data_IF_353786235881
#
_entry.id   IF_353786235881
#
_cell.length_a   1.000
_cell.length_b   1.000
_cell.length_c   1.000
_cell.angle_alpha   90.00
_cell.angle_beta   90.00
_cell.angle_gamma   90.00
#
_symmetry.space_group_name_H-M   'P 1'
#
loop_
_entity.id
_entity.type
_entity.pdbx_description
1 polymer ?
#
# COMPACT_ATOMS: atom_id res chain seq x y z
N UNK A 1 2.12 6.45 22.38
CA UNK A 1 1.77 6.60 20.69
C UNK A 1 2.63 5.55 20.30
N UNK A 2 2.16 4.56 19.30
CA UNK A 2 2.18 3.66 18.45
C UNK A 2 3.30 4.26 17.04
N UNK A 3 4.68 4.18 17.33
CA UNK A 3 5.13 4.76 16.57
C UNK A 3 4.54 4.19 15.18
N UNK A 4 4.47 4.86 13.91
CA UNK A 4 4.40 4.55 12.43
C UNK A 4 5.51 3.60 12.26
N UNK A 5 4.90 2.17 12.41
CA UNK A 5 5.77 1.05 11.94
C UNK A 5 5.78 0.69 10.36
N UNK A 6 6.01 1.81 9.92
CA UNK A 6 5.90 1.63 8.46
C UNK A 6 6.91 0.31 7.87
N UNK A 7 8.08 0.34 8.62
CA UNK A 7 8.44 -0.92 8.27
C UNK A 7 7.56 -2.58 8.00
N UNK A 8 6.40 -2.46 8.57
CA UNK A 8 5.39 -3.36 8.41
C UNK A 8 4.64 -3.35 7.33
N UNK A 9 4.87 -2.42 6.44
CA UNK A 9 4.22 -2.44 4.94
C UNK A 9 5.41 -2.95 4.63
N UNK A 10 5.33 -3.98 3.69
CA UNK A 10 6.48 -4.87 3.30
C UNK A 10 6.37 -4.17 1.68
N UNK A 11 7.72 -4.22 1.48
CA UNK A 11 8.02 -3.76 0.04
C UNK A 11 7.78 -4.72 -1.08
N UNK A 12 6.79 -4.92 -1.77
CA UNK A 12 6.56 -5.67 -2.63
C UNK A 12 7.73 -6.10 -3.49
N UNK A 13 8.31 -7.16 -4.39
CA UNK A 13 9.47 -7.31 -5.19
C UNK A 13 9.47 -6.95 -6.34
N UNK A 14 9.61 -5.29 -6.28
CA UNK A 14 9.90 -4.36 -7.63
C UNK A 14 10.90 -3.91 -7.85
N UNK A 15 12.20 -4.06 -7.04
CA UNK A 15 13.13 -3.29 -7.09
C UNK A 15 14.02 -3.76 -7.78
N UNK A 16 13.55 -4.56 -8.94
CA UNK A 16 15.08 -5.22 -9.46
C UNK A 16 15.17 -4.58 -11.36
N UNK A 17 15.84 -3.39 -11.24
CA UNK A 17 15.54 -2.17 -12.98
C UNK A 17 16.23 -2.94 -14.04
N UNK A 18 16.40 -4.55 -13.81
CA UNK A 18 17.33 -5.03 -15.09
C UNK A 18 16.66 -6.27 -16.13
N UNK A 19 15.00 -5.72 -16.04
CA UNK A 19 15.12 -6.89 -16.99
C UNK A 19 14.23 -6.12 -18.34
N UNK A 20 14.56 -5.02 -18.53
CA UNK A 20 14.50 -4.32 -20.22
C UNK A 20 15.67 -4.38 -20.82
N UNK A 21 15.82 -5.61 -21.88
CA UNK A 21 16.54 -5.34 -22.83
C UNK A 21 15.99 -4.42 -24.07
N UNK A 22 16.77 -3.32 -24.53
CA UNK A 22 16.12 -2.38 -25.94
C UNK A 22 17.03 -3.15 -26.96
N UNK A 23 15.40 -3.36 -27.81
CA UNK A 23 16.09 -3.13 -29.54
C UNK A 23 15.80 -2.05 -29.99
N UNK A 24 15.80 -1.83 -31.40
CA UNK A 24 15.28 -0.66 -31.69
C UNK A 24 14.21 -0.02 -32.58
N UNK A 25 13.72 0.84 -31.58
CA UNK A 25 12.54 1.44 -32.53
C UNK A 25 11.58 1.41 -33.37
N UNK A 26 10.42 1.61 -32.55
CA UNK A 26 8.51 1.58 -33.45
C UNK A 26 8.27 3.14 -32.40
N UNK A 27 7.86 3.94 -32.94
CA UNK A 27 7.43 5.40 -32.48
C UNK A 27 6.21 4.73 -31.33
N UNK A 28 5.17 3.83 -31.56
CA UNK A 28 4.12 3.16 -30.97
C UNK A 28 4.69 2.52 -29.55
N UNK A 29 6.05 1.61 -29.67
CA UNK A 29 6.56 0.85 -28.56
C UNK A 29 7.26 2.36 -27.58
N UNK A 30 7.32 3.60 -28.25
CA UNK A 30 7.76 4.63 -27.35
C UNK A 30 6.95 5.26 -26.45
N UNK A 31 6.05 5.63 -26.79
CA UNK A 31 4.68 5.97 -26.06
C UNK A 31 4.20 4.96 -25.09
N UNK A 32 4.43 3.56 -25.37
CA UNK A 32 3.59 2.51 -24.39
C UNK A 32 5.09 2.56 -23.23
N UNK A 33 6.41 2.47 -23.51
CA UNK A 33 7.66 2.50 -22.69
C UNK A 33 7.11 3.54 -21.91
N UNK A 34 6.84 4.90 -22.16
CA UNK A 34 6.79 6.43 -21.26
C UNK A 34 5.40 6.25 -20.11
N UNK A 35 4.73 5.28 -20.68
CA UNK A 35 3.62 5.30 -19.49
C UNK A 35 3.91 4.29 -18.70
N UNK A 36 4.50 3.59 -19.50
CA UNK A 36 4.87 2.13 -17.97
C UNK A 36 5.78 2.73 -17.37
N UNK A 37 6.78 3.19 -17.38
CA UNK A 37 7.70 3.36 -17.10
C UNK A 37 7.46 5.15 -16.08
N UNK A 38 6.35 5.72 -16.45
CA UNK A 38 5.48 7.09 -15.86
C UNK A 38 5.03 6.04 -14.25
N UNK A 39 4.32 5.53 -14.58
CA UNK A 39 3.86 4.77 -13.68
C UNK A 39 4.83 4.11 -12.63
N UNK A 40 5.97 3.04 -13.21
CA UNK A 40 6.61 2.51 -12.19
C UNK A 40 7.63 3.68 -11.60
N UNK A 41 7.41 5.26 -12.37
CA UNK A 41 8.51 6.06 -11.58
C UNK A 41 7.50 6.24 -10.16
N UNK A 42 6.13 6.90 -10.69
CA UNK A 42 5.00 7.54 -9.58
C UNK A 42 5.04 6.57 -8.78
N UNK A 43 5.10 5.02 -8.65
CA UNK A 43 4.86 3.97 -7.53
C UNK A 43 6.05 3.74 -6.93
N UNK A 44 7.63 4.06 -7.50
CA UNK A 44 8.68 4.12 -6.89
C UNK A 44 9.04 5.41 -6.18
N UNK A 45 8.62 6.87 -6.32
CA UNK A 45 8.68 7.65 -5.64
C UNK A 45 7.75 7.69 -4.96
N UNK A 46 6.60 7.16 -4.42
CA UNK A 46 5.69 6.63 -3.54
C UNK A 46 6.11 6.07 -2.39
N UNK A 47 6.90 4.76 -2.83
CA UNK A 47 7.59 3.88 -2.31
C UNK A 47 9.16 4.87 -1.24
N UNK A 48 9.69 5.44 -2.03
CA UNK A 48 11.03 6.48 -1.26
C UNK A 48 10.44 7.25 -0.19
N UNK A 49 8.77 7.78 -0.23
CA UNK A 49 7.91 8.46 0.53
C UNK A 49 7.86 7.44 1.45
N UNK A 50 8.05 6.50 1.60
CA UNK A 50 7.30 6.13 2.68
C UNK A 50 8.66 5.65 3.76
N UNK A 51 9.86 5.08 2.74
CA UNK A 51 10.81 5.24 3.60
C UNK A 51 11.09 5.99 4.05
N UNK A 52 11.58 7.59 3.36
CA UNK A 52 11.41 8.86 4.04
C UNK A 52 10.55 9.12 5.45
N UNK A 53 9.60 8.56 5.50
CA UNK A 53 8.47 8.69 6.25
C UNK A 53 9.04 7.50 7.59
N UNK A 54 9.46 6.38 7.18
CA UNK A 54 9.50 5.81 8.37
C UNK A 54 10.72 5.99 8.97
N UNK A 55 11.56 6.76 8.53
CA UNK A 55 13.04 7.70 9.05
C UNK A 55 12.60 8.26 10.01
N UNK A 56 11.63 9.55 9.43
CA UNK A 56 11.35 10.47 10.13
C UNK A 56 10.61 9.68 11.36
N UNK A 57 9.64 8.95 11.34
CA UNK A 57 9.11 8.20 12.68
C UNK A 57 10.19 7.45 13.83
N UNK A 58 11.33 6.97 13.40
CA UNK A 58 12.55 6.54 14.15
C UNK A 58 13.15 7.68 14.42
N UNK A 59 13.68 8.65 14.36
CA UNK A 59 14.56 9.62 14.61
C UNK A 59 14.15 10.22 15.92
N UNK A 60 14.79 10.45 17.03
CA UNK A 60 14.98 10.58 18.41
C UNK A 60 14.49 12.41 18.67
N UNK A 61 13.56 12.20 19.02
CA UNK A 61 12.87 13.28 19.38
C UNK A 61 13.85 14.01 19.88
N UNK A 62 14.11 15.58 19.49
CA UNK A 62 15.27 16.89 19.85
C UNK A 62 14.54 16.94 21.26
N UNK A 63 15.35 16.60 22.11
CA UNK A 63 15.22 16.74 23.75
C UNK A 63 14.79 18.16 23.66
N UNK A 64 14.01 18.79 24.61
CA UNK A 64 13.21 19.76 24.52
C UNK A 64 14.69 20.70 25.60
N UNK A 65 15.69 20.16 25.73
CA UNK A 65 16.44 20.47 26.58
C UNK A 65 17.64 21.70 26.14
N UNK A 66 16.94 22.00 24.38
CA UNK A 66 18.17 22.99 23.91
C UNK A 66 17.34 23.48 23.56
N UNK A 67 15.85 23.93 23.20
CA UNK A 67 14.97 25.00 23.38
C UNK A 67 15.24 26.26 23.95
N UNK A 68 15.18 25.90 25.44
CA UNK A 68 15.68 26.77 26.83
C UNK A 68 16.52 27.87 26.69
N UNK A 69 17.59 27.61 25.45
CA UNK A 69 19.02 28.94 25.83
C UNK A 69 18.97 29.59 24.89
N UNK A 70 17.67 29.95 24.30
CA UNK A 70 17.43 31.22 23.32
C UNK A 70 16.53 32.01 24.06
N UNK A 71 16.66 32.14 25.02
CA UNK A 71 15.28 33.63 25.64
C UNK A 71 16.04 34.41 26.08
N UNK A 72 16.58 35.69 25.30
CA UNK A 72 16.77 37.07 26.06
C UNK A 72 16.29 37.32 27.19
N UNK A 73 16.50 37.38 28.58
CA UNK A 73 15.74 37.84 29.69
C UNK A 73 15.72 39.45 29.89
N UNK A 74 14.61 39.72 30.26
CA UNK A 74 14.15 41.45 29.63
C UNK A 74 14.23 42.21 31.47
N UNK A 75 15.01 43.04 31.25
CA UNK A 75 15.54 43.71 32.42
C UNK A 75 14.31 44.22 33.26
N UNK A 76 13.62 44.56 34.43
CA UNK A 76 12.38 45.03 34.94
C UNK A 76 12.53 46.80 35.34
N UNK A 77 11.19 47.09 35.36
CA UNK A 77 11.23 48.44 35.98
C UNK A 77 9.61 49.13 35.99
N UNK A 78 9.25 48.39 37.00
CA UNK A 78 8.26 49.23 37.97
C UNK A 78 6.80 50.22 37.31
N UNK A 79 5.22 49.47 38.15
CA UNK A 79 4.45 50.46 38.45
C UNK A 79 3.18 50.25 37.52
N UNK A 80 2.13 50.28 37.67
CA UNK A 80 1.02 51.07 37.56
C UNK A 80 0.13 49.65 37.43
N UNK A 81 -1.33 49.53 38.34
CA UNK A 81 -2.36 48.97 38.40
C UNK A 81 -3.40 48.81 37.42
N UNK A 82 -4.46 48.06 38.06
CA UNK A 82 -5.73 47.63 37.35
C UNK A 82 -6.18 46.38 36.63
N UNK A 83 -6.65 45.76 37.00
CA UNK A 83 -7.89 44.66 37.38
C UNK A 83 -8.61 44.54 35.74
N UNK A 84 -8.48 43.61 35.40
CA UNK A 84 -9.04 42.88 34.63
C UNK A 84 -8.81 41.00 33.99
N UNK A 85 -10.52 40.63 34.66
CA UNK A 85 -10.37 39.04 34.24
C UNK A 85 -10.64 38.73 32.40
N UNK A 86 -9.90 37.79 32.17
CA UNK A 86 -10.14 37.25 30.74
C UNK A 86 -9.71 35.99 30.44
N UNK A 87 -10.08 35.33 29.80
CA UNK A 87 -10.13 33.89 29.41
C UNK A 87 -8.63 33.15 28.89
N UNK A 88 -8.24 32.48 29.95
CA UNK A 88 -7.63 31.10 29.27
C UNK A 88 -7.70 30.72 27.88
N UNK A 89 -7.25 31.06 26.82
CA UNK A 89 -6.75 30.12 25.92
C UNK A 89 -5.88 29.41 25.95
N UNK A 90 -5.71 28.11 26.44
CA UNK A 90 -5.13 27.29 26.12
C UNK A 90 -4.23 27.59 25.27
N UNK A 91 -3.05 27.35 24.73
CA UNK A 91 -2.07 26.71 23.53
C UNK A 91 -2.29 25.62 23.17
N UNK A 92 -3.13 25.42 21.55
CA UNK A 92 -3.21 24.17 21.10
C UNK A 92 -2.21 23.44 20.97
N UNK A 93 -1.66 22.41 20.27
CA UNK A 93 -0.74 21.71 20.83
C UNK A 93 0.69 22.04 19.19
N UNK A 94 1.57 22.55 19.47
CA UNK A 94 2.22 22.90 18.19
C UNK A 94 2.42 21.43 17.25
N UNK A 95 2.78 22.04 16.22
CA UNK A 95 2.87 21.07 15.44
C UNK A 95 4.50 20.33 15.45
N UNK A 96 4.31 19.06 16.11
CA UNK A 96 5.37 18.44 16.66
C UNK A 96 5.39 17.30 15.33
N UNK A 97 6.61 16.60 15.49
CA UNK A 97 7.30 15.86 14.35
C UNK A 97 6.87 14.77 13.83
N UNK A 98 5.42 14.48 14.19
CA UNK A 98 4.37 13.75 13.67
C UNK A 98 3.69 14.67 12.33
N UNK A 99 3.69 15.68 12.15
CA UNK A 99 3.13 16.29 10.90
C UNK A 99 4.20 15.60 9.56
N UNK A 100 5.35 15.54 9.95
CA UNK A 100 6.12 15.29 8.65
C UNK A 100 5.64 13.78 7.81
N UNK A 101 5.50 12.88 9.03
CA UNK A 101 5.73 11.77 8.44
C UNK A 101 3.70 11.68 8.19
N UNK A 102 3.11 12.13 8.53
CA UNK A 102 1.88 11.71 7.76
C UNK A 102 1.50 12.48 6.40
N UNK A 103 2.51 13.87 6.39
CA UNK A 103 1.95 14.42 5.00
C UNK A 103 2.85 13.01 3.21
N UNK A 104 3.88 12.37 4.29
CA UNK A 104 4.57 11.83 3.59
C UNK A 104 3.90 10.93 3.06
N UNK A 105 2.69 10.29 4.16
CA UNK A 105 1.68 9.24 4.01
C UNK A 105 1.12 9.60 3.27
N UNK A 106 0.73 10.08 2.94
CA UNK A 106 -0.44 11.42 2.28
C UNK A 106 -0.01 11.39 0.95
N UNK A 107 0.95 11.96 0.65
CA UNK A 107 1.58 11.75 -0.66
C UNK A 107 2.36 10.70 -1.08
N UNK A 108 2.26 9.90 -0.40
CA UNK A 108 2.43 8.28 -0.63
C UNK A 108 1.41 7.34 -1.51
N UNK A 109 0.49 7.86 -0.55
CA UNK A 109 -0.88 7.05 -1.12
C UNK A 109 -1.33 8.31 -2.52
N UNK A 110 -1.33 9.21 -2.26
CA UNK A 110 -1.72 9.99 -3.19
C UNK A 110 -0.78 9.17 -5.09
N UNK A 111 0.18 9.06 -4.73
CA UNK A 111 1.17 8.53 -6.05
C UNK A 111 0.94 7.29 -6.38
N UNK A 112 0.65 6.47 -5.28
CA UNK A 112 0.57 4.81 -5.79
C UNK A 112 -1.06 5.02 -6.75
N UNK A 113 -2.38 5.56 -6.17
CA UNK A 113 -3.15 6.17 -6.48
C UNK A 113 -3.23 6.68 -8.72
N UNK A 114 -2.34 7.59 -8.31
CA UNK A 114 -2.12 7.90 -9.73
C UNK A 114 -1.74 6.75 -10.49
N UNK A 115 -0.36 6.00 -10.01
CA UNK A 115 -0.02 5.27 -11.00
C UNK A 115 -0.82 3.96 -11.38
N UNK A 116 -1.77 3.97 -10.19
CA UNK A 116 -2.64 2.53 -10.58
C UNK A 116 -3.92 3.83 -11.83
N UNK A 117 -3.81 4.42 -11.65
CA UNK A 117 -4.86 5.35 -12.73
C UNK A 117 -4.36 4.87 -13.96
N UNK A 118 -3.17 5.14 -14.07
CA UNK A 118 -2.32 5.13 -15.66
C UNK A 118 -2.13 3.49 -16.04
N UNK A 119 -1.89 2.76 -15.04
CA UNK A 119 -1.73 1.26 -15.45
C UNK A 119 -3.12 0.55 -15.77
N UNK A 120 -4.18 1.72 -15.19
CA UNK A 120 -5.81 0.96 -15.63
C UNK A 120 -5.84 1.84 -16.90
N UNK A 121 -5.59 2.61 -17.16
CA UNK A 121 -5.64 3.42 -18.73
C UNK A 121 -5.11 2.38 -19.69
N UNK A 122 -3.26 1.97 -19.57
CA UNK A 122 -2.87 0.62 -19.74
C UNK A 122 -3.58 -0.19 -20.12
N UNK A 123 -4.21 -1.08 -19.03
CA UNK A 123 -4.90 -2.20 -19.28
C UNK A 123 -5.95 -2.05 -19.97
N UNK A 124 -7.18 -1.15 -19.83
CA UNK A 124 -8.40 -1.25 -20.61
C UNK A 124 -8.22 -0.13 -21.98
N UNK A 125 -7.28 0.68 -22.19
CA UNK A 125 -7.39 1.39 -23.47
C UNK A 125 -6.64 1.34 -24.71
N UNK A 126 -5.21 1.30 -23.90
CA UNK A 126 -3.85 1.43 -24.62
C UNK A 126 -3.40 -0.23 -25.70
N UNK A 127 -3.60 -0.86 -24.08
CA UNK A 127 -2.91 -2.68 -24.79
C UNK A 127 -4.05 -3.34 -25.29
N UNK A 128 -5.16 -3.45 -24.79
CA UNK A 128 -5.87 -4.29 -25.78
C UNK A 128 -5.78 -3.72 -27.38
N UNK A 129 -5.73 -2.37 -27.93
CA UNK A 129 -5.83 -1.75 -28.99
C UNK A 129 -4.89 -2.33 -29.81
N UNK A 130 -3.79 -2.45 -29.22
CA UNK A 130 -2.61 -2.89 -29.75
C UNK A 130 -2.68 -4.43 -31.26
N UNK A 131 -2.17 -4.19 -31.89
CA UNK A 131 -1.92 -5.07 -32.81
C UNK A 131 -1.51 -6.04 -32.25
N UNK A 132 -1.46 -7.75 -32.62
CA UNK A 132 -0.33 -8.52 -32.11
C UNK A 132 -0.16 -8.85 -33.10
N UNK A 133 1.01 -8.03 -33.01
CA UNK A 133 2.63 -8.30 -33.43
C UNK A 133 2.36 -9.00 -34.66
N UNK A 134 2.19 -8.76 -36.06
CA UNK A 134 1.78 -9.56 -37.17
C UNK A 134 2.95 -10.43 -37.72
N UNK A 135 3.38 -11.31 -36.58
CA UNK A 135 4.75 -12.24 -36.98
C UNK A 135 5.70 -12.35 -35.90
N UNK A 136 5.20 -13.31 -34.99
CA UNK A 136 6.04 -14.29 -34.37
C UNK A 136 7.41 -13.74 -33.33
N UNK A 137 7.14 -12.43 -33.24
CA UNK A 137 8.17 -11.55 -32.54
C UNK A 137 7.44 -11.87 -31.07
N UNK A 138 7.88 -12.25 -29.51
CA UNK A 138 8.04 -12.05 -28.39
C UNK A 138 7.60 -10.90 -27.90
N UNK A 139 6.15 -10.23 -27.45
CA UNK A 139 5.64 -9.11 -26.24
C UNK A 139 6.29 -9.12 -25.50
N UNK A 140 7.05 -8.22 -24.47
CA UNK A 140 7.39 -8.01 -23.16
C UNK A 140 6.00 -8.63 -22.53
N UNK A 141 6.60 -8.60 -21.53
CA UNK A 141 5.15 -9.43 -20.48
C UNK A 141 4.50 -8.04 -19.57
N UNK A 142 5.25 -7.23 -20.00
CA UNK A 142 5.17 -5.71 -19.22
C UNK A 142 4.05 -5.07 -20.19
N UNK A 143 4.02 -5.52 -21.32
CA UNK A 143 2.64 -4.89 -22.51
C UNK A 143 1.48 -5.82 -22.69
N UNK A 144 1.49 -7.16 -21.28
CA UNK A 144 -0.12 -7.34 -21.33
C UNK A 144 -0.79 -6.68 -20.80
N UNK A 145 -1.82 -6.96 -21.09
CA UNK A 145 -2.97 -6.81 -20.46
C UNK A 145 -3.32 -6.79 -18.88
N UNK A 146 -2.89 -7.94 -18.47
CA UNK A 146 -3.07 -8.73 -17.26
C UNK A 146 -2.06 -7.93 -16.60
N UNK A 147 -0.96 -7.77 -17.13
CA UNK A 147 0.44 -7.02 -16.58
C UNK A 147 0.03 -5.57 -16.03
N UNK A 148 -0.82 -5.20 -16.74
CA UNK A 148 -1.22 -3.56 -16.26
C UNK A 148 -2.16 -3.69 -14.99
N UNK A 149 -3.09 -4.79 -15.56
CA UNK A 149 -4.29 -5.02 -14.57
C UNK A 149 -3.75 -5.53 -13.13
N UNK A 150 -2.86 -6.24 -12.93
CA UNK A 150 -1.81 -6.89 -11.86
C UNK A 150 -1.03 -5.87 -11.14
N UNK A 151 -0.34 -4.47 -11.64
CA UNK A 151 0.11 -3.82 -11.36
C UNK A 151 -0.64 -2.30 -10.74
N UNK A 152 -2.14 -2.07 -11.52
CA UNK A 152 -3.35 -1.57 -11.10
C UNK A 152 -3.36 -1.66 -9.58
N UNK A 153 -3.73 -3.09 -9.47
CA UNK A 153 -4.35 -3.52 -8.05
C UNK A 153 -3.78 -3.67 -7.56
N UNK A 154 -2.05 -3.72 -7.42
CA UNK A 154 -0.83 -3.90 -6.66
C UNK A 154 -0.81 -2.24 -5.58
N UNK A 155 -0.79 -1.72 -7.05
CA UNK A 155 -0.82 -0.16 -6.33
C UNK A 155 -2.06 0.48 -5.89
N UNK A 156 -2.75 -0.09 -5.60
CA UNK A 156 -4.34 0.31 -5.02
C UNK A 156 -4.08 -0.41 -3.48
N UNK A 157 -3.79 -1.87 -3.68
CA UNK A 157 -3.43 -2.81 -2.35
C UNK A 157 -2.61 -2.17 -1.56
N UNK A 158 -1.05 -1.85 -2.24
CA UNK A 158 -0.34 -0.77 -1.36
C UNK A 158 -0.77 0.66 -0.19
N UNK A 159 -1.55 1.23 -1.57
CA UNK A 159 -2.56 2.70 -1.17
C UNK A 159 -3.25 2.67 0.17
N UNK A 160 -4.12 1.16 0.10
CA UNK A 160 -4.76 0.77 0.94
C UNK A 160 -4.23 0.33 2.80
N UNK A 161 -3.02 -0.63 1.92
CA UNK A 161 -2.45 -0.89 3.53
C UNK A 161 -1.86 0.24 4.49
N UNK A 162 -0.95 1.62 3.46
CA UNK A 162 -1.42 2.86 4.01
C UNK A 162 -2.21 3.31 4.91
N UNK A 163 -3.33 3.13 4.18
CA UNK A 163 -4.60 3.85 4.84
C UNK A 163 -4.46 2.99 5.68
N UNK A 164 -4.51 1.91 6.00
CA UNK A 164 -4.49 0.90 7.20
C UNK A 164 -3.79 1.52 8.44
N UNK A 165 -2.67 1.62 8.17
CA UNK A 165 -1.36 2.27 9.40
C UNK A 165 -1.46 3.44 9.33
N UNK A 166 -2.16 4.47 8.61
CA UNK A 166 -2.66 5.43 8.98
C UNK A 166 -3.80 5.47 9.81
N UNK A 167 -4.75 4.70 9.76
CA UNK A 167 -6.03 4.62 10.63
C UNK A 167 -5.60 4.27 12.04
N UNK A 168 -4.70 2.76 11.88
CA UNK A 168 -4.47 2.64 13.24
C UNK A 168 -3.35 3.68 13.97
N UNK A 169 -2.58 4.35 12.99
CA UNK A 169 -1.86 5.54 13.97
C UNK A 169 -3.03 6.69 14.62
N UNK A 170 -3.73 6.75 13.91
CA UNK A 170 -4.65 8.09 14.46
C UNK A 170 -5.74 7.26 15.34
N UNK A 171 -5.78 6.10 15.84
CA UNK A 171 -6.32 5.35 16.92
C UNK A 171 -8.02 5.76 16.30
N UNK A 172 -8.18 4.92 15.03
CA UNK A 172 -9.72 4.64 14.97
C UNK A 172 -10.05 3.58 15.62
N UNK A 173 -11.06 2.74 15.33
CA UNK A 173 -11.99 1.60 15.82
C UNK A 173 -11.31 0.51 15.40
N UNK A 174 -11.22 -0.17 15.81
CA UNK A 174 -10.68 -1.98 16.06
C UNK A 174 -11.70 -2.38 14.50
N UNK A 175 -13.17 -2.23 14.40
CA UNK A 175 -13.66 -2.16 13.68
C UNK A 175 -13.55 -1.69 12.39
N UNK A 176 -12.98 0.17 11.91
CA UNK A 176 -12.83 0.77 11.02
C UNK A 176 -11.24 -0.25 10.50
N UNK A 177 -10.20 -0.19 11.41
CA UNK A 177 -9.19 -0.46 11.19
C UNK A 177 -9.22 -2.15 10.57
N UNK A 178 -10.21 -3.48 11.00
CA UNK A 178 -10.41 -4.23 10.39
C UNK A 178 -11.16 -4.23 9.12
N UNK A 179 -12.20 -3.57 8.78
CA UNK A 179 -12.74 -3.12 7.51
C UNK A 179 -11.63 -2.74 6.81
N UNK A 180 -10.72 -2.05 7.02
CA UNK A 180 -9.59 -1.68 5.61
C UNK A 180 -8.27 -2.44 5.42
N UNK A 181 -8.26 -3.73 6.64
CA UNK A 181 -7.43 -4.24 6.60
C UNK A 181 -7.80 -5.59 5.60
N UNK A 182 -9.40 -5.89 5.80
CA UNK A 182 -10.42 -6.57 4.56
C UNK A 182 -10.45 -6.52 3.18
N UNK A 183 -10.34 -4.88 2.91
CA UNK A 183 -10.09 -4.28 2.06
C UNK A 183 -8.67 -4.26 1.45
N UNK A 184 -7.62 -4.33 2.06
CA UNK A 184 -6.51 -4.77 1.39
C UNK A 184 -6.33 -6.49 0.43
N UNK A 185 -6.96 -7.65 1.50
CA UNK A 185 -6.81 -8.61 1.41
C UNK A 185 -8.05 -8.68 0.11
N UNK A 186 -8.81 -7.74 -0.16
CA UNK A 186 -9.66 -8.04 -1.72
C UNK A 186 -9.13 -7.77 -2.80
N UNK A 187 -8.32 -6.55 -2.27
CA UNK A 187 -7.47 -5.78 -3.67
C UNK A 187 -5.91 -6.92 -4.07
N UNK A 188 -5.64 -7.62 -2.93
CA UNK A 188 -4.39 -8.45 -3.18
C UNK A 188 -5.16 -10.21 -3.72
N UNK A 189 -6.11 -10.24 -3.22
CA UNK A 189 -6.60 -11.40 -4.78
C UNK A 189 -6.98 -11.47 -5.67
N UNK A 190 -7.67 -9.62 -6.00
CA UNK A 190 -7.62 -9.27 -7.39
C UNK A 190 -6.35 -9.42 -8.05
N UNK A 191 -5.17 -8.89 -7.20
CA UNK A 191 -3.88 -8.76 -7.80
C UNK A 191 -3.05 -10.61 -8.57
N UNK A 192 -3.71 -11.36 -6.95
CA UNK A 192 -3.44 -12.89 -7.67
C UNK A 192 -3.77 -13.43 -8.52
N UNK A 193 -4.99 -13.10 -8.82
CA UNK A 193 -6.06 -13.55 -10.14
C UNK A 193 -5.55 -12.94 -11.19
N UNK A 194 -5.21 -12.03 -11.27
CA UNK A 194 -4.40 -11.08 -12.45
C UNK A 194 -3.17 -11.52 -12.45
N UNK A 195 -2.58 -12.05 -11.15
CA UNK A 195 -1.21 -12.28 -11.78
C UNK A 195 -1.31 -14.15 -12.42
N UNK A 196 -2.50 -14.69 -12.14
CA UNK A 196 -2.96 -15.72 -12.66
C UNK A 196 -3.09 -16.12 -14.05
N UNK A 197 -4.34 -14.57 -14.58
CA UNK A 197 -3.68 -14.58 -15.93
C UNK A 197 -2.93 -14.44 -16.39
N UNK A 198 -2.01 -13.53 -16.25
CA UNK A 198 -0.60 -13.43 -16.43
C UNK A 198 0.12 -14.66 -17.00
N UNK A 199 -0.41 -15.59 -15.93
CA UNK A 199 0.68 -16.81 -16.09
C UNK A 199 0.07 -17.58 -17.44
N UNK A 200 -1.30 -17.32 -17.39
CA UNK A 200 -2.06 -18.34 -18.86
C UNK A 200 -1.58 -17.49 -19.67
N UNK A 201 -1.42 -16.09 -19.96
CA UNK A 201 -1.21 -15.59 -21.15
C UNK A 201 0.73 -15.49 -21.38
N UNK A 202 1.33 -15.73 -20.75
CA UNK A 202 3.16 -15.76 -20.88
C UNK A 202 3.11 -16.96 -21.88
N UNK A 203 4.09 -16.22 -23.15
CA UNK A 203 4.29 -17.28 -24.49
C UNK A 203 5.05 -18.19 -24.00
N UNK A 204 5.51 -19.75 -24.16
CA UNK A 204 6.21 -20.20 -23.59
C UNK A 204 7.98 -20.13 -23.19
N UNK A 205 8.40 -20.26 -22.95
CA UNK A 205 9.59 -19.90 -22.23
C UNK A 205 10.16 -18.45 -21.57
N UNK A 206 9.36 -17.93 -21.08
CA UNK A 206 9.10 -17.00 -20.18
C UNK A 206 7.76 -16.46 -19.09
N UNK A 207 7.90 -18.01 -17.93
CA UNK A 207 6.88 -17.77 -17.14
C UNK A 207 7.06 -16.46 -16.29
N UNK A 208 5.39 -16.17 -15.91
CA UNK A 208 5.91 -15.01 -14.65
C UNK A 208 6.44 -15.41 -13.78
N UNK A 209 6.64 -14.97 -12.62
CA UNK A 209 7.11 -15.14 -11.36
C UNK A 209 6.25 -16.07 -10.55
N UNK A 210 6.56 -17.03 -10.69
CA UNK A 210 5.94 -17.61 -9.20
C UNK A 210 6.00 -17.55 -7.78
N UNK A 211 7.03 -16.84 -7.72
CA UNK A 211 7.40 -15.99 -6.04
C UNK A 211 5.99 -15.07 -6.19
N UNK A 212 5.88 -14.25 -6.92
CA UNK A 212 5.01 -12.78 -6.84
C UNK A 212 3.39 -13.63 -6.81
N UNK A 213 2.81 -14.28 -7.29
CA UNK A 213 1.65 -15.18 -6.64
C UNK A 213 1.97 -15.57 -5.48
N UNK A 214 2.88 -16.31 -4.99
CA UNK A 214 3.28 -16.40 -3.32
C UNK A 214 3.08 -15.64 -2.50
N UNK A 215 3.96 -14.27 -2.67
CA UNK A 215 4.19 -13.04 -2.24
C UNK A 215 2.83 -12.34 -1.94
N UNK A 216 2.19 -12.21 -2.69
CA UNK A 216 0.62 -11.61 -2.74
C UNK A 216 -0.33 -12.38 -2.05
N UNK A 217 -0.06 -13.73 -2.19
CA UNK A 217 -1.23 -14.50 -1.01
C UNK A 217 -0.64 -14.23 0.38
N UNK A 218 0.72 -14.48 0.44
CA UNK A 218 1.59 -13.99 1.78
C UNK A 218 1.28 -12.85 2.48
N UNK A 219 0.95 -11.72 1.17
CA UNK A 219 0.48 -10.45 2.03
C UNK A 219 -0.88 -10.55 2.44
N UNK A 220 -1.72 -10.83 1.94
CA UNK A 220 -3.31 -11.54 1.95
C UNK A 220 -3.36 -11.75 3.36
N UNK A 221 -2.88 -12.58 3.85
CA UNK A 221 -2.49 -13.24 4.70
C UNK A 221 -2.35 -12.54 5.68
N UNK A 222 -1.34 -12.05 5.68
CA UNK A 222 -1.18 -11.08 6.72
C UNK A 222 -2.08 -9.78 7.15
N UNK A 223 -2.79 -9.61 6.03
CA UNK A 223 -3.69 -8.35 6.24
C UNK A 223 -4.88 -9.58 6.93
N UNK A 224 -5.26 -10.52 6.30
CA UNK A 224 -6.43 -11.59 7.18
C UNK A 224 -6.03 -11.78 8.69
N UNK A 225 -4.90 -11.86 9.06
CA UNK A 225 -4.26 -12.06 10.43
C UNK A 225 -4.57 -10.62 11.07
N UNK A 226 -4.10 -9.85 10.50
CA UNK A 226 -4.57 -8.65 11.39
C UNK A 226 -5.67 -8.09 11.73
N UNK A 227 -6.69 -8.28 10.24
CA UNK A 227 -7.98 -7.90 10.42
C UNK A 227 -8.81 -9.46 11.32
N UNK A 228 -8.37 -10.42 11.77
CA UNK A 228 -8.77 -11.34 12.52
C UNK A 228 -7.78 -11.53 14.39
N UNK A 229 -6.89 -10.37 14.24
CA UNK A 229 -6.85 -9.26 15.75
C UNK A 229 -7.70 -8.64 15.75
N UNK A 230 -7.77 -7.90 15.03
CA UNK A 230 -8.98 -6.73 15.35
C UNK A 230 -10.42 -7.08 15.88
N UNK A 231 -10.64 -8.16 15.08
CA UNK A 231 -11.98 -9.00 14.99
C UNK A 231 -11.94 -9.61 16.46
N UNK A 232 -10.80 -10.43 16.69
CA UNK A 232 -10.71 -10.91 18.26
C UNK A 232 -10.66 -9.98 19.20
N UNK A 233 -10.35 -8.96 19.44
CA UNK A 233 -10.15 -7.28 20.32
C UNK A 233 -11.77 -7.08 20.31
N UNK A 234 -12.28 -7.14 19.13
CA UNK A 234 -13.82 -6.76 19.51
C UNK A 234 -14.72 -7.43 19.74
N UNK A 235 -14.82 -8.39 19.73
CA UNK A 235 -15.67 -9.45 20.29
C UNK A 235 -15.16 -10.00 21.75
N UNK A 236 -13.78 -9.67 21.96
CA UNK A 236 -13.25 -9.68 23.74
C UNK A 236 -14.18 -8.53 24.04
N UNK A 237 -14.09 -7.53 23.73
CA UNK A 237 -15.00 -6.20 24.02
C UNK A 237 -16.36 -6.19 24.33
N UNK A 238 -16.76 -7.02 23.18
CA UNK A 238 -18.04 -7.87 23.53
C UNK A 238 -18.84 -8.88 24.61
N UNK A 239 -17.74 -9.21 25.30
CA UNK A 239 -17.52 -10.40 25.96
C UNK A 239 -18.32 -11.63 25.12
N UNK A 240 -18.50 -11.41 24.31
CA UNK A 240 -18.12 -12.88 23.17
C UNK A 240 -17.07 -13.35 23.11
N UNK A 241 -16.50 -14.19 24.28
CA UNK A 241 -15.01 -15.12 24.17
C UNK A 241 -15.02 -16.00 23.30
N UNK A 242 -16.13 -16.76 23.20
CA UNK A 242 -16.17 -18.08 22.32
C UNK A 242 -15.68 -17.68 21.17
N UNK A 243 -16.38 -16.91 20.52
CA UNK A 243 -16.37 -15.93 18.90
C UNK A 243 -14.74 -15.05 18.89
N UNK A 244 -14.21 -14.61 20.39
CA UNK A 244 -12.89 -14.11 20.29
C UNK A 244 -11.84 -15.19 20.33
N UNK A 245 -12.00 -16.02 20.50
CA UNK A 245 -10.74 -17.41 20.98
C UNK A 245 -10.61 -17.68 19.54
N UNK A 246 -11.86 -18.50 18.83
CA UNK A 246 -11.99 -18.70 17.42
C UNK A 246 -11.48 -17.39 16.20
N UNK A 247 -11.25 -16.30 16.71
CA UNK A 247 -11.26 -15.03 15.74
C UNK A 247 -9.75 -15.47 15.75
N UNK A 248 -9.24 -15.66 16.70
CA UNK A 248 -7.47 -15.70 17.16
C UNK A 248 -6.79 -16.98 16.88
N UNK A 249 -7.45 -17.67 16.77
CA UNK A 249 -7.15 -19.46 16.43
C UNK A 249 -7.32 -19.15 14.82
N UNK A 250 -8.35 -18.91 13.81
CA UNK A 250 -7.98 -18.05 12.60
C UNK A 250 -7.17 -17.29 12.07
N UNK A 251 -6.94 -16.43 13.13
CA UNK A 251 -5.80 -15.37 12.75
C UNK A 251 -4.28 -16.24 12.82
N UNK A 252 -4.22 -17.23 13.83
CA UNK A 252 -3.22 -18.47 13.51
C UNK A 252 -2.83 -18.81 12.52
N UNK A 253 -3.93 -19.52 12.12
CA UNK A 253 -3.88 -20.65 10.96
C UNK A 253 -3.33 -19.56 9.70
N UNK A 254 -4.10 -18.23 9.50
CA UNK A 254 -3.98 -17.75 8.10
C UNK A 254 -2.72 -17.00 8.51
N UNK A 255 -1.88 -16.67 9.53
CA UNK A 255 -0.52 -16.23 9.36
C UNK A 255 0.30 -17.39 8.87
N UNK A 256 -0.15 -18.04 9.55
CA UNK A 256 1.08 -19.60 9.19
C UNK A 256 0.81 -20.10 7.79
N UNK A 257 -0.04 -19.84 7.35
CA UNK A 257 -0.85 -20.38 5.79
C UNK A 257 0.50 -19.37 5.06
N UNK A 258 0.20 -18.02 5.55
CA UNK A 258 1.19 -16.93 4.65
C UNK A 258 3.02 -16.98 4.70
N UNK A 259 3.12 -17.86 5.73
CA UNK A 259 4.14 -18.09 6.44
C UNK A 259 5.14 -19.32 5.33
N UNK A 260 4.02 -20.43 5.31
CA UNK A 260 4.45 -21.55 4.23
C UNK A 260 4.60 -21.31 2.79
N UNK A 261 3.92 -20.02 2.53
CA UNK A 261 3.86 -19.30 0.95
C UNK A 261 5.56 -18.47 0.74
N UNK A 262 6.38 -18.33 2.08
CA UNK A 262 7.58 -18.22 1.42
C UNK A 262 8.83 -18.89 1.32
N UNK A 263 10.24 -18.33 0.77
CA UNK A 263 10.83 -19.54 0.21
C UNK A 263 12.16 -18.46 1.35
N UNK A 264 13.40 -19.29 1.55
CA UNK A 264 14.28 -19.04 2.24
C UNK A 264 15.02 -17.96 1.57
N UNK A 265 14.71 -17.63 0.23
CA UNK A 265 15.43 -16.44 -0.68
C UNK A 265 14.68 -14.73 -0.58
N UNK A 266 13.39 -15.70 0.34
CA UNK A 266 12.96 -14.08 0.45
C UNK A 266 13.16 -13.36 1.44
N UNK A 267 13.23 -11.53 1.88
CA UNK A 267 13.60 -11.13 2.51
C UNK A 267 12.81 -11.42 3.96
N UNK A 268 14.53 -11.30 4.91
CA UNK A 268 14.01 -11.80 6.31
C UNK A 268 13.09 -11.45 6.79
N UNK A 269 12.98 -9.80 6.82
CA UNK A 269 11.70 -9.10 7.02
C UNK A 269 10.43 -9.44 7.13
N UNK A 270 10.21 -10.32 5.79
CA UNK A 270 8.73 -10.76 5.61
C UNK A 270 8.17 -11.79 6.44
N UNK A 271 9.45 -12.83 7.30
CA UNK A 271 8.68 -13.74 7.80
C UNK A 271 8.65 -13.19 9.49
N UNK A 272 9.68 -12.29 9.68
CA UNK A 272 9.97 -11.48 10.93
C UNK A 272 8.51 -10.97 10.50
N UNK A 273 8.48 -10.24 10.22
CA UNK A 273 6.67 -9.12 10.15
C UNK A 273 5.33 -10.17 10.78
N UNK A 274 5.78 -11.73 9.69
CA UNK A 274 4.40 -12.44 10.00
C UNK A 274 4.56 -13.11 11.49
N UNK A 275 5.40 -13.26 12.03
CA UNK A 275 6.17 -14.12 13.48
C UNK A 275 5.51 -13.14 14.32
N UNK A 276 6.24 -11.73 14.10
CA UNK A 276 6.07 -10.29 14.90
C UNK A 276 4.03 -10.49 15.24
N UNK A 277 3.26 -10.69 14.32
CA UNK A 277 1.57 -10.75 14.23
C UNK A 277 1.11 -11.84 14.98
N UNK A 278 1.73 -12.92 14.57
CA UNK A 278 1.71 -14.40 15.82
C UNK A 278 2.06 -14.13 16.92
N UNK A 279 3.14 -13.98 17.42
CA UNK A 279 3.33 -13.03 18.71
C UNK A 279 2.38 -12.29 19.67
N UNK A 280 2.17 -11.34 18.63
CA UNK A 280 0.86 -10.39 18.64
C UNK A 280 -0.37 -11.07 19.44
N UNK A 281 -0.99 -12.03 18.84
CA UNK A 281 -2.19 -12.76 19.15
C UNK A 281 -2.54 -13.63 20.27
N UNK A 282 -0.63 -13.98 20.45
CA UNK A 282 -0.51 -15.36 21.28
C UNK A 282 -1.10 -14.50 22.89
N UNK A 283 -0.94 -13.12 23.48
CA UNK A 283 -1.96 -13.12 24.72
C UNK A 283 -2.66 -12.39 24.66
N UNK A 284 -3.67 -12.08 23.60
CA UNK A 284 -5.03 -12.18 23.56
C UNK A 284 -5.67 -13.78 23.48
N UNK A 285 -4.93 -14.45 23.09
CA UNK A 285 -5.75 -15.63 23.31
C UNK A 285 -5.81 -16.19 24.17
N UNK A 286 -4.66 -15.97 25.25
CA UNK A 286 -4.50 -16.80 26.93
C UNK A 286 -5.28 -16.27 27.22
N UNK A 287 -5.37 -14.89 27.27
CA UNK A 287 -6.52 -13.98 27.75
C UNK A 287 -7.81 -14.61 27.51
N UNK A 288 -8.27 -14.33 26.51
CA UNK A 288 -9.51 -14.90 26.62
C UNK A 288 -9.77 -16.27 26.69
N UNK A 289 -9.07 -17.51 26.21
CA UNK A 289 -8.80 -18.47 26.49
C UNK A 289 -9.47 -18.73 28.18
N UNK A 290 -8.89 -17.92 28.93
CA UNK A 290 -8.68 -18.31 30.31
C UNK A 290 -10.03 -17.43 30.92
N UNK A 291 -10.41 -16.56 30.57
CA UNK A 291 -11.59 -16.13 30.95
C UNK A 291 -13.11 -16.77 30.49
N UNK A 292 -12.59 -17.33 29.09
CA UNK A 292 -14.39 -18.47 28.66
C UNK A 292 -13.76 -19.38 29.00
N UNK A 293 -12.84 -20.13 29.88
CA UNK A 293 -13.32 -21.28 30.56
C UNK A 293 -13.44 -21.37 32.14
N UNK A 294 -12.85 -20.06 32.83
CA UNK A 294 -12.77 -19.52 33.89
C UNK A 294 -14.35 -18.94 34.41
N UNK A 295 -14.58 -17.97 33.81
CA UNK A 295 -15.73 -16.94 33.36
C UNK A 295 -16.87 -17.25 33.34
N UNK A 296 -17.37 -17.37 32.55
CA UNK A 296 -18.31 -17.42 31.01
C UNK A 296 -18.68 -18.70 30.62
N UNK A 297 -17.90 -19.76 30.74
CA UNK A 297 -18.40 -20.91 29.91
C UNK A 297 -18.98 -21.01 28.52
N UNK A 298 -18.32 -20.34 27.65
CA UNK A 298 -18.98 -20.12 26.12
C UNK A 298 -18.44 -20.92 25.15
N UNK A 299 -19.25 -21.52 24.86
CA UNK A 299 -19.04 -22.48 23.63
C UNK A 299 -18.04 -21.87 22.54
N UNK A 300 -17.17 -22.63 21.91
CA UNK A 300 -17.11 -22.40 20.61
C UNK A 300 -17.33 -22.52 19.75
N UNK A 301 -17.81 -21.47 18.75
CA UNK A 301 -18.80 -21.35 17.01
C UNK A 301 -18.11 -22.44 16.67
N UNK A 302 -18.87 -22.95 15.79
CA UNK A 302 -18.44 -24.51 15.44
C UNK A 302 -17.70 -24.14 13.56
N UNK A 303 -17.98 -22.46 13.08
CA UNK A 303 -17.42 -22.27 12.00
C UNK A 303 -16.72 -20.59 12.53
N UNK A 304 -15.31 -20.58 12.91
CA UNK A 304 -14.94 -19.63 12.97
C UNK A 304 -15.61 -18.05 12.40
N UNK A 305 -15.09 -17.51 12.83
CA UNK A 305 -16.05 -15.50 12.54
C UNK A 305 -15.10 -15.22 11.30
N UNK A 306 -15.21 -14.61 10.05
CA UNK A 306 -14.61 -14.45 9.02
C UNK A 306 -14.20 -13.31 9.41
N UNK A 307 -12.92 -12.79 9.08
CA UNK A 307 -12.18 -11.70 9.79
C UNK A 307 -11.79 -10.68 8.43
N UNK A 308 -12.34 -11.38 7.70
CA UNK A 308 -12.25 -10.59 6.60
C UNK A 308 -13.79 -9.73 5.28
N UNK A 309 -14.92 -10.54 6.76
CA UNK A 309 -16.43 -9.74 6.34
C UNK A 309 -16.21 -8.37 6.03
N UNK A 310 -16.96 -7.68 5.18
CA UNK A 310 -17.54 -6.52 5.21
C UNK A 310 -15.96 -5.41 5.10
N UNK A 311 -15.71 -5.96 4.47
CA UNK A 311 -14.04 -5.38 3.61
C UNK A 311 -14.08 -3.87 2.83
N UNK A 312 -13.33 -2.81 3.36
CA UNK A 312 -14.01 -1.38 2.87
C UNK A 312 -12.57 -0.71 1.86
N UNK A 313 -12.98 -0.93 0.56
CA UNK A 313 -11.91 -0.48 0.00
C UNK A 313 -12.36 1.20 0.36
N UNK A 314 -11.17 1.70 0.29
CA UNK A 314 -11.33 3.40 0.56
C UNK A 314 -10.10 3.95 -0.26
N UNK A 315 -9.79 3.50 -1.52
CA UNK A 315 -8.64 3.24 -2.69
C UNK A 315 -9.40 3.43 -3.90
N UNK A 316 -9.41 4.58 -4.54
CA UNK A 316 -9.81 4.06 -6.12
C UNK A 316 -8.44 5.06 -7.00
N UNK A 317 -8.21 3.82 -8.16
CA UNK A 317 -7.40 4.60 -9.03
C UNK A 317 -8.03 6.24 -9.55
N UNK A 318 -6.97 7.21 -9.43
CA UNK A 318 -6.99 8.60 -10.08
C UNK A 318 -7.05 8.07 -11.50
N UNK A 319 -8.46 9.18 -12.34
CA UNK A 319 -8.64 9.15 -13.59
C UNK A 319 -7.05 9.47 -14.38
N UNK A 320 -6.61 8.81 -15.01
CA UNK A 320 -5.72 9.52 -16.23
C UNK A 320 -6.00 9.82 -17.32
N UNK A 321 -5.88 10.87 -17.98
CA UNK A 321 -6.32 11.14 -19.25
C UNK A 321 -4.90 11.30 -20.29
N UNK A 322 -4.29 10.59 -21.05
CA UNK A 322 -3.20 10.89 -21.51
C UNK A 322 -2.89 12.11 -22.28
N UNK A 323 -1.71 13.55 -22.19
CA UNK A 323 -1.88 14.35 -22.60
C UNK A 323 -1.57 13.86 -24.60
N UNK A 324 -2.50 15.13 -25.33
CA UNK A 324 -1.98 15.07 -27.10
C UNK A 324 -0.61 14.91 -27.10
N UNK A 325 -0.45 13.72 -27.47
CA UNK A 325 0.96 13.71 -28.54
C UNK A 325 0.65 14.60 -29.33
N UNK A 326 0.84 15.82 -29.90
CA UNK A 326 1.43 16.25 -31.11
C UNK A 326 2.08 15.57 -31.49
N UNK A 327 2.30 14.96 -32.88
CA UNK A 327 3.29 15.02 -33.92
C UNK A 327 4.17 15.99 -34.13
N UNK A 328 5.42 15.71 -34.02
CA UNK A 328 6.38 16.49 -34.77
C UNK A 328 6.33 17.09 -35.96
N UNK A 329 5.84 17.96 -36.04
CA UNK A 329 5.78 19.15 -37.36
C UNK A 329 6.52 18.18 -38.06
N UNK A 330 6.30 17.99 -40.02
CA UNK A 330 6.88 17.22 -40.60
C UNK A 330 8.43 18.37 -40.72
N UNK A 331 9.17 17.50 -41.16
CA UNK A 331 10.68 18.29 -41.91
C UNK A 331 10.29 19.25 -43.01
N UNK A 332 10.68 20.36 -42.62
CA UNK A 332 10.27 21.41 -43.68
C UNK A 332 10.94 21.29 -45.19
N UNK A 333 11.47 19.75 -45.82
CA UNK A 333 11.56 19.48 -47.08
C UNK A 333 10.83 18.96 -47.40
N UNK A 334 10.10 18.64 -46.46
CA UNK A 334 8.79 17.77 -47.08
C UNK A 334 7.40 18.15 -47.49
N UNK A 335 7.04 19.80 -47.04
CA UNK A 335 6.55 20.69 -47.45
C UNK A 335 6.51 21.46 -48.82
N UNK A 336 7.98 21.07 -49.50
CA UNK A 336 7.93 21.49 -50.61
C UNK A 336 7.79 20.74 -52.03
N UNK A 337 7.35 19.63 -52.01
CA UNK A 337 6.99 18.56 -52.79
C UNK A 337 5.81 18.33 -53.13
N UNK A 338 4.62 19.03 -52.72
CA UNK A 338 3.43 19.15 -53.05
C UNK A 338 2.34 19.96 -54.34
N UNK A 339 3.60 20.02 -55.27
CA UNK A 339 3.09 20.49 -56.46
C UNK A 339 2.55 19.65 -57.36
N UNK A 340 1.22 18.79 -56.87
CA UNK A 340 0.70 18.13 -57.81
C UNK A 340 -0.42 19.02 -59.08
N UNK A 341 0.98 19.60 -60.18
CA UNK A 341 0.32 20.00 -61.26
C UNK A 341 -0.91 18.81 -62.03
N UNK A 342 -1.74 18.26 -61.73
CA UNK A 342 -2.87 17.78 -62.74
C UNK A 342 -3.11 18.94 -63.49
N UNK A 343 -2.50 19.13 -65.19
CA UNK A 343 -2.85 19.03 -66.49
C UNK A 343 -3.03 17.53 -67.02
#
# INVERSE_FOLDING_TARGET
MAALDASRVLPLPFYDPLLLSTKPFDYYALAKQVYTLYAATLRHTALQRLDAAAAAAAAPEPSAAYAAAASPSPTPLADGGGGGSGGGASPGPGPGAGSGAAALLTAAVGGLRRAAGVYGYLAESLLPELPRGGGGGDRPLELLPPAARLMQQLCLAEAQALMAAAAAAKGLSAGAQRSLHAGCVTLLRGAEDSARELVAACPPGLPPCERLVRLLGASAGLHAGRAALLLAAERQKALELGEAEAACEEGGRLLEGALRRLDRSDPPAWAETLRSQQAALAPLLAAVHKDRLAVTFQALPRSPPDPTANGAVRVAAEAFTPAPVTPPAPPPEQAAKGGCALM
#
